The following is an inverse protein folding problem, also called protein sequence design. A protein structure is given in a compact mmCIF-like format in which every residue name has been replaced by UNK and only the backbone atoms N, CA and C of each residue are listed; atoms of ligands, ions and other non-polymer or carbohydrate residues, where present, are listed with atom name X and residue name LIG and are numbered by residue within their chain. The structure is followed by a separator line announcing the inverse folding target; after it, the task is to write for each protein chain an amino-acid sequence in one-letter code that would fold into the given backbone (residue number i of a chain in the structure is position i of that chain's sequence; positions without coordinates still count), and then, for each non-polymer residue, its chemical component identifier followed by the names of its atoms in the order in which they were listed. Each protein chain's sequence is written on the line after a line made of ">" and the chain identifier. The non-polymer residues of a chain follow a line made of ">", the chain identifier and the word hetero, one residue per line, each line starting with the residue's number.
data_IF_376486976871
#
_entry.id   IF_376486976871
#
_cell.length_a   1.000
_cell.length_b   1.000
_cell.length_c   1.000
_cell.angle_alpha   90.00
_cell.angle_beta   90.00
_cell.angle_gamma   90.00
#
_symmetry.space_group_name_H-M   'P 1'
#
loop_
_entity.id
_entity.type
_entity.pdbx_description
1 polymer ?
#
# COMPACT_ATOMS: atom_id res chain seq x y z
N UNK A 1 2.88 21.97 7.59
CA UNK A 1 1.08 21.27 7.68
C UNK A 1 1.00 19.92 6.87
N UNK A 2 0.90 18.78 7.42
CA UNK A 2 0.17 17.40 6.75
C UNK A 2 -0.51 17.99 5.54
N UNK A 3 -0.54 17.78 4.34
CA UNK A 3 -1.72 18.33 3.67
C UNK A 3 -1.86 16.49 3.18
N UNK A 4 -3.43 16.41 2.34
CA UNK A 4 -3.50 14.93 2.32
C UNK A 4 -3.00 13.95 1.65
N UNK A 5 -2.06 14.72 0.88
CA UNK A 5 -0.98 13.96 0.09
C UNK A 5 -0.10 12.98 1.38
N UNK A 6 -0.15 13.67 2.44
CA UNK A 6 0.34 12.51 3.13
C UNK A 6 -0.37 11.78 4.40
N UNK A 7 -1.39 11.33 3.57
CA UNK A 7 -1.75 10.32 4.42
C UNK A 7 -1.81 8.96 3.58
N UNK A 8 -1.64 7.81 4.46
CA UNK A 8 -1.66 6.51 4.41
C UNK A 8 -2.52 6.25 2.81
N UNK A 9 -4.04 6.59 3.08
CA UNK A 9 -5.30 6.47 2.10
C UNK A 9 -4.70 7.31 0.74
N UNK A 10 -4.07 8.34 1.08
CA UNK A 10 -3.90 8.90 -0.46
C UNK A 10 -2.73 8.40 -1.19
N UNK A 11 -1.79 7.81 -0.33
CA UNK A 11 -0.61 7.13 -0.74
C UNK A 11 -1.03 5.89 -0.95
N UNK A 12 -2.50 5.02 -0.80
CA UNK A 12 -2.70 3.53 -1.03
C UNK A 12 -3.38 3.78 -2.53
N UNK A 13 -4.58 4.90 -2.50
CA UNK A 13 -5.01 5.04 -3.96
C UNK A 13 -3.96 5.22 -5.19
N UNK A 14 -2.60 5.99 -4.56
CA UNK A 14 -1.88 6.71 -5.87
C UNK A 14 -1.18 5.07 -6.27
N UNK A 15 -0.05 4.39 -5.15
CA UNK A 15 0.13 3.02 -5.25
C UNK A 15 -1.42 1.76 -6.18
N UNK A 16 -2.37 1.94 -5.82
CA UNK A 16 -3.57 1.11 -6.48
C UNK A 16 -3.20 1.62 -7.94
N UNK A 17 -3.69 2.95 -8.41
CA UNK A 17 -3.47 3.42 -9.77
C UNK A 17 -2.69 2.84 -10.41
N UNK A 18 -1.52 3.39 -10.23
CA UNK A 18 -0.25 2.47 -10.77
C UNK A 18 -0.22 1.15 -10.73
N UNK A 19 0.01 -0.04 -10.07
CA UNK A 19 -0.51 -0.95 -10.38
C UNK A 19 -1.75 -1.32 -11.17
N UNK A 20 -2.80 -0.96 -11.12
CA UNK A 20 -3.84 -1.21 -12.36
C UNK A 20 -3.18 -0.73 -13.52
N UNK A 21 -2.84 0.54 -13.91
CA UNK A 21 -1.96 0.99 -14.96
C UNK A 21 -1.03 0.58 -15.64
N UNK A 22 0.07 -0.79 -14.77
CA UNK A 22 0.61 -1.91 -15.35
C UNK A 22 -0.12 -2.78 -15.55
N UNK A 23 -0.92 -2.84 -15.28
CA UNK A 23 -1.45 -4.50 -15.17
C UNK A 23 -0.65 -5.66 -14.39
N UNK A 24 0.02 -5.22 -12.93
CA UNK A 24 0.71 -6.16 -12.19
C UNK A 24 0.23 -6.11 -10.46
N UNK A 25 -1.22 -5.99 -10.12
CA UNK A 25 -1.84 -5.66 -9.04
C UNK A 25 -1.84 -7.19 -7.93
N UNK A 26 -1.98 -8.22 -9.26
CA UNK A 26 -1.61 -9.96 -8.77
C UNK A 26 0.07 -10.07 -9.21
N UNK A 27 0.74 -9.04 -9.16
CA UNK A 27 2.17 -9.74 -9.13
C UNK A 27 3.29 -8.97 -8.55
N UNK A 28 2.38 -8.30 -7.04
CA UNK A 28 3.06 -7.76 -5.91
C UNK A 28 3.43 -9.06 -4.88
N UNK A 29 4.49 -8.98 -4.18
CA UNK A 29 5.38 -10.31 -3.30
C UNK A 29 4.44 -9.39 -2.09
N UNK A 30 4.57 -8.20 -1.77
CA UNK A 30 4.78 -7.53 -0.39
C UNK A 30 4.85 -5.65 -0.41
N UNK A 31 5.01 -5.45 0.54
CA UNK A 31 5.19 -3.69 0.71
C UNK A 31 6.59 -3.66 2.05
N UNK A 32 7.06 -2.88 1.25
CA UNK A 32 8.58 -2.40 1.95
C UNK A 32 8.29 -0.74 2.38
N UNK A 33 7.89 -0.43 3.76
CA UNK A 33 8.33 0.76 4.25
C UNK A 33 9.24 1.24 5.10
N UNK A 34 9.58 2.57 5.02
CA UNK A 34 9.88 3.07 6.93
C UNK A 34 8.87 2.77 7.90
N UNK A 35 9.48 2.93 9.02
CA UNK A 35 8.79 2.88 10.75
C UNK A 35 7.46 3.16 11.22
N UNK A 36 7.44 4.61 10.02
CA UNK A 36 6.24 5.66 10.13
C UNK A 36 4.80 4.98 10.42
N UNK A 37 3.81 5.11 11.02
CA UNK A 37 2.51 4.93 11.57
C UNK A 37 1.52 4.85 10.46
N UNK A 38 1.68 5.62 9.90
CA UNK A 38 0.83 6.14 8.05
C UNK A 38 1.28 4.99 7.62
N UNK A 39 2.37 4.14 7.39
CA UNK A 39 1.98 3.10 6.49
C UNK A 39 1.01 2.20 6.78
N UNK A 40 0.76 1.92 8.39
CA UNK A 40 -0.40 0.82 8.27
C UNK A 40 -1.37 1.22 8.06
N UNK A 41 -1.97 2.55 7.91
CA UNK A 41 -2.96 2.79 7.31
C UNK A 41 -3.14 2.27 5.86
N UNK A 42 -1.98 3.30 5.06
CA UNK A 42 -1.68 2.25 3.54
C UNK A 42 -1.84 1.09 3.64
N UNK A 43 -1.30 0.61 3.98
CA UNK A 43 -1.19 -0.93 3.91
C UNK A 43 -2.48 -1.86 3.52
N UNK A 44 -3.56 -1.26 5.28
CA UNK A 44 -5.07 -1.57 5.38
C UNK A 44 -5.52 -1.07 4.32
N UNK A 45 -5.32 0.29 3.53
CA UNK A 45 -6.29 0.67 2.94
C UNK A 45 -6.18 0.25 1.47
N UNK A 46 -4.79 -0.29 1.05
CA UNK A 46 -4.16 -0.83 0.04
C UNK A 46 -4.48 -2.30 -0.37
N UNK A 47 -4.82 -3.23 0.98
CA UNK A 47 -5.80 -4.78 1.11
C UNK A 47 -6.61 -4.53 0.57
N UNK A 48 -7.58 -3.49 1.13
CA UNK A 48 -9.39 -3.18 0.48
C UNK A 48 -9.30 -3.21 -0.99
N UNK A 49 -8.21 -2.50 -1.58
CA UNK A 49 -8.39 -1.99 -2.90
C UNK A 49 -8.01 -2.60 -3.86
N UNK A 50 -7.04 -3.79 -3.45
CA UNK A 50 -6.78 -4.72 -4.67
C UNK A 50 -7.53 -5.86 -4.21
N UNK A 51 -7.90 -6.97 -5.33
CA UNK A 51 -7.97 -8.59 -5.26
C UNK A 51 -7.90 -9.07 -4.18
N UNK A 52 -8.65 -10.29 -3.74
CA UNK A 52 -8.26 -10.86 -2.77
C UNK A 52 -7.05 -11.71 -2.58
N UNK A 53 -6.67 -12.23 -4.22
CA UNK A 53 -5.41 -12.90 -4.40
C UNK A 53 -4.08 -12.31 -4.43
N UNK A 54 -4.06 -11.04 -4.19
CA UNK A 54 -3.02 -9.90 -3.89
C UNK A 54 -2.26 -10.03 -3.02
N UNK A 55 -0.98 -10.47 -2.67
CA UNK A 55 0.25 -10.74 -1.58
C UNK A 55 0.14 -8.99 -1.15
N UNK A 56 -0.95 -8.41 -0.58
CA UNK A 56 -0.78 -7.26 0.45
C UNK A 56 -1.20 -7.59 1.57
N UNK A 57 -1.18 -6.59 2.47
CA UNK A 57 -1.34 -6.75 3.74
C UNK A 57 -0.37 -6.77 4.95
N UNK A 58 -1.14 -7.04 6.46
CA UNK A 58 0.06 -6.69 7.40
C UNK A 58 0.88 -8.00 7.16
N UNK A 59 0.38 -9.18 7.29
CA UNK A 59 1.71 -10.41 7.08
C UNK A 59 2.26 -10.46 6.03
N UNK A 60 2.45 -9.32 4.60
CA UNK A 60 3.32 -8.84 3.73
C UNK A 60 4.13 -7.94 4.00
N UNK A 61 3.69 -7.32 5.04
CA UNK A 61 4.88 -6.03 5.26
C UNK A 61 5.84 -5.78 6.21
N UNK A 62 6.74 -5.61 5.66
CA UNK A 62 7.99 -5.66 5.80
C UNK A 62 8.50 -4.20 6.22
N UNK A 63 9.28 -3.89 7.38
CA UNK A 63 9.42 -2.31 7.53
C UNK A 63 11.26 -2.29 7.99
N UNK A 64 11.68 -1.32 7.47
CA UNK A 64 13.01 -0.77 7.37
C UNK A 64 13.12 -0.72 9.07
N UNK A 65 14.78 -0.94 9.05
CA UNK A 65 14.84 -0.38 10.60
C UNK A 65 15.40 0.77 10.30
#
# INVERSE_FOLDING_TARGET
>A
RLTSSHTGEYLANKVFECLETYGVSLKILGNTTDNASNNNTYVSTLETLLPDEALVGTHTHVRCF
#
